data_IF_786287792241
#
_entry.id   IF_786287792241
#
_cell.length_a   1.000
_cell.length_b   1.000
_cell.length_c   1.000
_cell.angle_alpha   90.00
_cell.angle_beta   90.00
_cell.angle_gamma   90.00
#
_symmetry.space_group_name_H-M   'P 1'
#
loop_
_entity.id
_entity.type
_entity.pdbx_description
1 polymer ?
#
# COMPACT_ATOMS: atom_id res chain seq x y z
N UNK A 1 -1.94 -1.87 34.69
CA UNK A 1 -1.38 -1.17 33.00
C UNK A 1 -1.48 -2.22 32.24
N UNK A 2 -1.88 -2.03 31.03
CA UNK A 2 -2.03 -3.32 29.92
C UNK A 2 -1.48 -2.53 28.89
N UNK A 3 -0.33 -2.88 28.67
CA UNK A 3 0.68 -2.14 27.54
C UNK A 3 0.14 -2.70 26.30
N UNK A 4 0.01 -2.55 25.28
CA UNK A 4 -0.01 -3.28 24.23
C UNK A 4 1.62 -3.25 23.28
N UNK A 5 0.93 -5.03 23.17
CA UNK A 5 2.29 -5.70 22.75
C UNK A 5 1.86 -5.99 21.30
N UNK A 6 2.98 -5.39 20.27
CA UNK A 6 2.66 -5.88 18.71
C UNK A 6 3.01 -7.44 18.49
N UNK A 7 2.52 -7.99 18.53
CA UNK A 7 2.97 -9.50 17.66
C UNK A 7 3.44 -9.61 16.48
N UNK A 8 2.89 -9.46 15.59
CA UNK A 8 3.11 -9.03 14.10
C UNK A 8 2.55 -7.46 13.74
N UNK A 9 3.98 -7.40 12.57
CA UNK A 9 3.14 -6.39 11.55
C UNK A 9 2.26 -7.21 10.61
N UNK A 10 1.00 -6.82 10.44
CA UNK A 10 0.29 -6.81 9.11
C UNK A 10 0.15 -6.14 8.00
N UNK A 11 0.58 -6.79 7.11
CA UNK A 11 1.08 -5.99 5.62
C UNK A 11 0.37 -6.61 4.54
N UNK A 12 -0.28 -5.72 3.90
CA UNK A 12 -0.87 -6.24 2.41
C UNK A 12 -1.03 -6.25 1.38
N UNK A 13 -0.67 -6.80 0.18
CA UNK A 13 -0.31 -6.69 -1.08
C UNK A 13 -1.43 -6.99 -2.05
N UNK A 14 -1.83 -5.87 -3.19
CA UNK A 14 -2.28 -5.55 -4.25
C UNK A 14 -2.25 -6.73 -5.22
N UNK A 15 -2.77 -7.58 -5.52
CA UNK A 15 -2.76 -8.74 -7.05
C UNK A 15 -3.49 -8.07 -7.66
N UNK A 16 -2.69 -7.45 -8.70
CA UNK A 16 -3.50 -7.02 -10.34
C UNK A 16 -2.87 -7.78 -10.88
N UNK A 17 -3.81 -8.70 -12.09
CA UNK A 17 -3.41 -9.15 -13.30
C UNK A 17 -2.63 -8.34 -14.23
N UNK A 18 -1.98 -8.69 -14.58
CA UNK A 18 -0.80 -8.14 -15.60
C UNK A 18 -1.74 -7.51 -16.84
N UNK A 19 -2.45 -8.10 -17.43
CA UNK A 19 -2.78 -7.62 -18.42
C UNK A 19 -3.77 -6.26 -18.28
N UNK A 20 -4.27 -6.06 -17.08
CA UNK A 20 -4.99 -5.15 -16.71
C UNK A 20 -4.19 -4.13 -16.18
N UNK A 21 -3.25 -4.42 -15.62
CA UNK A 21 -2.35 -3.17 -15.11
C UNK A 21 -2.15 -1.88 -16.16
N UNK A 22 -2.21 -1.96 -17.34
CA UNK A 22 -1.90 -0.91 -18.68
C UNK A 22 -3.20 0.08 -18.35
N UNK A 23 -4.42 -0.84 -18.37
CA UNK A 23 -5.79 0.08 -18.02
C UNK A 23 -5.73 1.22 -17.01
N UNK A 24 -6.50 2.22 -17.94
CA UNK A 24 -6.41 3.58 -17.13
C UNK A 24 -6.84 3.72 -15.59
N UNK A 25 -7.97 3.19 -14.95
CA UNK A 25 -8.18 2.83 -13.48
C UNK A 25 -7.32 2.52 -13.02
N UNK A 26 -6.22 1.35 -13.59
CA UNK A 26 -5.50 0.79 -12.34
C UNK A 26 -4.04 1.75 -12.34
N UNK A 27 -3.81 2.59 -13.70
CA UNK A 27 -3.10 3.84 -13.72
C UNK A 27 -3.54 4.78 -12.38
N UNK A 28 -4.16 4.97 -12.80
CA UNK A 28 -5.01 5.97 -11.75
C UNK A 28 -4.77 5.70 -10.09
N UNK A 29 -5.15 4.32 -10.29
CA UNK A 29 -4.60 3.79 -8.56
C UNK A 29 -3.05 3.96 -8.13
N UNK A 30 -2.60 3.17 -9.29
CA UNK A 30 -1.43 3.25 -8.69
C UNK A 30 -0.47 4.75 -8.65
N UNK A 31 -1.17 5.57 -9.23
CA UNK A 31 -0.37 7.16 -9.61
C UNK A 31 -0.65 7.65 -7.89
N UNK A 32 -1.67 7.25 -7.35
CA UNK A 32 -2.47 7.24 -6.12
C UNK A 32 -1.74 6.92 -5.18
N UNK A 33 -1.42 5.59 -5.21
CA UNK A 33 -0.05 4.45 -4.30
C UNK A 33 0.74 5.31 -3.99
N UNK A 34 1.19 5.78 -4.88
CA UNK A 34 2.77 6.99 -5.13
C UNK A 34 2.60 8.09 -4.96
N UNK A 35 1.47 8.43 -4.50
CA UNK A 35 1.57 9.61 -4.47
C UNK A 35 1.85 10.40 -2.94
N UNK A 36 3.08 11.45 -3.22
CA UNK A 36 2.96 12.32 -1.51
C UNK A 36 2.33 12.72 -0.36
N UNK A 37 1.13 13.47 -1.22
CA UNK A 37 -0.04 13.67 -0.67
C UNK A 37 -0.37 12.30 0.32
N UNK A 38 -1.18 11.58 -0.49
CA UNK A 38 -2.04 10.70 0.08
C UNK A 38 -0.92 9.49 1.28
N UNK A 39 0.13 9.22 0.84
CA UNK A 39 1.43 8.97 1.51
C UNK A 39 1.50 9.22 3.07
N UNK A 40 1.23 10.67 2.66
CA UNK A 40 1.58 11.55 4.04
C UNK A 40 -0.34 11.56 4.58
N UNK A 41 -1.20 11.48 4.20
CA UNK A 41 -2.56 11.12 4.79
C UNK A 41 -2.74 9.72 5.51
N UNK A 42 -2.03 8.53 4.93
CA UNK A 42 -2.38 7.18 5.29
C UNK A 42 -1.11 7.21 7.04
N UNK A 43 -0.26 7.88 6.39
CA UNK A 43 0.84 7.90 7.53
C UNK A 43 0.21 8.37 9.04
N UNK A 44 -0.30 9.01 8.99
CA UNK A 44 -1.20 9.55 9.73
C UNK A 44 -2.52 9.18 10.55
N UNK A 45 -3.07 8.05 9.69
CA UNK A 45 -3.97 7.02 10.71
C UNK A 45 -3.15 5.96 11.62
N UNK A 46 -1.56 6.05 11.06
CA UNK A 46 -1.08 5.18 11.92
C UNK A 46 -1.23 3.52 11.98
N UNK A 47 -0.22 2.94 12.63
CA UNK A 47 -1.06 1.25 12.74
C UNK A 47 -0.58 0.47 11.79
N UNK A 48 -0.18 1.08 10.41
CA UNK A 48 -0.02 0.49 9.26
C UNK A 48 1.35 0.56 8.99
N UNK A 49 2.12 -0.42 8.31
CA UNK A 49 3.30 -0.69 7.51
C UNK A 49 3.06 -0.36 5.71
N UNK A 50 3.56 1.14 6.01
CA UNK A 50 3.34 1.18 4.50
C UNK A 50 4.66 1.57 3.73
N UNK A 51 5.82 1.00 4.31
CA UNK A 51 6.88 1.23 3.75
C UNK A 51 7.39 0.74 2.33
N UNK A 52 6.74 -0.02 1.57
CA UNK A 52 6.37 -0.65 0.27
C UNK A 52 5.40 -0.19 -0.57
N UNK A 53 4.21 0.51 0.15
CA UNK A 53 2.98 1.14 -0.59
C UNK A 53 3.18 1.53 -2.11
N UNK A 54 2.41 1.22 -3.04
CA UNK A 54 2.60 1.39 -3.82
C UNK A 54 3.51 1.08 -4.96
N UNK A 55 4.40 0.02 -4.39
CA UNK A 55 5.50 -0.77 -5.28
C UNK A 55 5.29 -1.85 -5.77
N UNK A 56 5.49 -2.23 -6.86
CA UNK A 56 5.52 -3.82 -7.59
C UNK A 56 7.04 -4.36 -7.14
N UNK A 57 6.18 -5.58 -6.26
CA UNK A 57 7.09 -6.30 -5.64
C UNK A 57 7.45 -7.79 -6.33
N UNK A 58 6.64 -8.26 -7.02
CA UNK A 58 6.82 -9.43 -7.86
C UNK A 58 5.71 -9.26 -9.68
N UNK A 59 6.24 -9.50 -10.42
CA UNK A 59 5.80 -10.07 -12.12
C UNK A 59 5.50 -11.47 -12.25
N UNK A 60 4.76 -11.76 -12.52
CA UNK A 60 4.24 -13.25 -12.05
C UNK A 60 3.95 -13.27 -13.74
#
# INVERSE_FOLDING_TARGET
>A
NLDFIPLHKERYDLVIRQEDLERHHFQALMSILQSPAFRNEVLGIGGYDISQMGQIIAKM
#
